data_IF_311663156378
#
_entry.id   IF_311663156378
#
_cell.length_a   1.000
_cell.length_b   1.000
_cell.length_c   1.000
_cell.angle_alpha   90.00
_cell.angle_beta   90.00
_cell.angle_gamma   90.00
#
_symmetry.space_group_name_H-M   'P 1'
#
loop_
_entity.id
_entity.type
_entity.pdbx_description
1 polymer ?
#
# COMPACT_ATOMS: atom_id res chain seq x y z
N UNK A 1 2.58 -20.77 8.51
CA UNK A 1 1.92 -20.10 7.21
C UNK A 1 2.22 -18.66 6.60
N UNK A 2 2.78 -18.18 5.90
CA UNK A 2 3.04 -17.20 5.35
C UNK A 2 1.95 -15.77 5.11
N UNK A 3 2.02 -15.16 5.68
CA UNK A 3 0.93 -14.21 5.88
C UNK A 3 1.13 -13.23 4.40
N UNK A 4 -0.77 -12.50 3.83
CA UNK A 4 -0.23 -11.93 3.10
C UNK A 4 -0.02 -10.21 3.06
N UNK A 5 1.14 -10.25 1.88
CA UNK A 5 1.85 -8.49 2.58
C UNK A 5 1.31 -7.59 1.61
N UNK A 6 0.86 -6.81 2.67
CA UNK A 6 0.28 -5.61 1.78
C UNK A 6 0.66 -4.35 1.94
N UNK A 7 0.59 -3.66 0.81
CA UNK A 7 1.33 -2.32 0.65
C UNK A 7 0.34 -1.20 0.22
N UNK A 8 -0.35 -0.35 1.22
CA UNK A 8 -0.92 0.70 0.81
C UNK A 8 -0.22 2.00 0.42
N UNK A 9 -0.98 2.92 -0.57
CA UNK A 9 -0.59 4.00 -1.25
C UNK A 9 -1.97 4.86 -1.31
N UNK A 10 -1.56 5.80 -0.05
CA UNK A 10 -2.68 6.98 0.01
C UNK A 10 -1.74 8.23 0.49
N UNK A 11 -2.58 9.15 0.01
CA UNK A 11 -1.74 10.57 0.44
C UNK A 11 -2.42 11.72 2.09
N UNK A 12 -3.27 10.84 2.25
CA UNK A 12 -3.95 10.52 3.54
C UNK A 12 -3.11 10.29 4.75
N UNK A 13 -1.88 10.47 5.64
CA UNK A 13 -1.52 10.06 6.71
C UNK A 13 -2.73 9.01 7.39
N UNK A 14 -3.76 9.74 7.83
CA UNK A 14 -4.86 8.94 8.65
C UNK A 14 -5.37 7.59 8.01
N UNK A 15 -5.80 7.76 6.61
CA UNK A 15 -5.87 7.01 5.92
C UNK A 15 -4.90 5.80 5.84
N UNK A 16 -4.18 5.93 5.77
CA UNK A 16 -2.34 4.95 6.33
C UNK A 16 -2.70 4.05 7.33
N UNK A 17 -3.23 5.20 8.69
CA UNK A 17 -2.84 4.29 9.72
C UNK A 17 -4.03 3.81 10.04
N UNK A 18 -5.38 4.06 9.46
CA UNK A 18 -6.57 2.75 9.56
C UNK A 18 -6.43 1.89 8.56
N UNK A 19 -5.63 1.74 7.70
CA UNK A 19 -5.66 0.81 6.66
C UNK A 19 -4.42 -0.07 7.73
N UNK A 20 -3.72 0.27 8.02
CA UNK A 20 -2.50 -0.61 8.76
C UNK A 20 -3.37 -1.15 9.75
N UNK A 21 -3.98 -0.55 10.77
CA UNK A 21 -4.47 -1.36 11.70
C UNK A 21 -5.72 -2.14 11.28
N UNK A 22 -6.82 -2.16 10.37
CA UNK A 22 -7.46 -3.02 9.59
C UNK A 22 -6.93 -4.49 9.13
N UNK A 23 -5.85 -3.89 8.48
CA UNK A 23 -5.12 -4.89 7.42
C UNK A 23 -4.24 -6.16 8.86
N UNK A 24 -4.07 -5.61 9.81
CA UNK A 24 -3.06 -5.97 10.94
C UNK A 24 -3.71 -6.54 11.90
N UNK A 25 -5.13 -6.14 12.02
CA UNK A 25 -6.20 -6.97 12.90
C UNK A 25 -6.55 -8.34 12.00
N UNK A 26 -6.12 -8.59 11.00
CA UNK A 26 -6.25 -9.68 10.25
C UNK A 26 -5.02 -10.74 10.88
N UNK A 27 -5.40 -11.92 11.35
CA UNK A 27 -4.23 -12.83 11.25
C UNK A 27 -3.58 -13.55 9.88
N UNK A 28 -3.96 -13.37 8.98
CA UNK A 28 -3.57 -13.90 7.82
C UNK A 28 -2.76 -12.97 6.51
N UNK A 29 -3.04 -11.43 7.09
CA UNK A 29 -2.52 -10.61 6.30
C UNK A 29 -1.52 -9.07 7.39
N UNK A 30 -0.70 -8.58 6.76
CA UNK A 30 0.12 -7.60 7.39
C UNK A 30 0.32 -6.15 6.46
N UNK A 31 0.41 -5.40 6.87
CA UNK A 31 1.03 -4.17 6.36
C UNK A 31 2.40 -4.42 6.17
N UNK A 32 2.94 -4.33 4.98
CA UNK A 32 4.58 -4.15 5.23
C UNK A 32 4.76 -2.94 4.77
N UNK A 33 4.46 -2.01 4.69
CA UNK A 33 4.93 -0.73 4.10
C UNK A 33 3.56 -0.04 3.67
N UNK A 34 3.69 1.62 4.05
CA UNK A 34 2.87 2.50 3.33
C UNK A 34 3.48 3.75 2.71
N UNK A 35 2.98 4.00 1.52
CA UNK A 35 3.37 5.40 0.94
C UNK A 35 2.72 6.57 1.11
N UNK A 36 3.26 7.53 0.69
CA UNK A 36 2.62 8.96 0.98
C UNK A 36 1.75 9.30 -0.83
N UNK A 37 2.78 8.70 -1.77
CA UNK A 37 2.49 8.89 -3.36
C UNK A 37 3.13 7.77 -4.46
N UNK A 38 2.72 7.46 -5.03
CA UNK A 38 3.12 7.12 -6.42
C UNK A 38 4.68 6.54 -6.33
N UNK A 39 5.57 7.50 -6.14
CA UNK A 39 7.08 7.41 -6.89
C UNK A 39 7.59 6.79 -5.52
N UNK A 40 6.83 7.10 -4.10
CA UNK A 40 7.89 6.40 -2.94
C UNK A 40 7.13 4.95 -3.11
N UNK A 41 6.07 4.71 -3.16
CA UNK A 41 5.60 3.20 -3.36
C UNK A 41 6.18 2.61 -4.53
N UNK A 42 6.68 3.44 -5.80
CA UNK A 42 7.73 1.94 -6.36
C UNK A 42 8.54 1.50 -6.11
N UNK A 43 9.35 2.11 -5.21
CA UNK A 43 11.02 1.75 -4.38
C UNK A 43 10.51 0.67 -2.99
N UNK A 44 9.27 1.01 -2.41
CA UNK A 44 9.00 0.23 -1.70
C UNK A 44 8.31 -1.08 -1.97
N UNK A 45 7.52 -0.84 -3.32
CA UNK A 45 7.15 -2.24 -3.91
C UNK A 45 8.46 -3.21 -3.96
N UNK A 46 9.36 -2.67 -4.89
CA UNK A 46 10.72 -3.48 -5.30
C UNK A 46 11.22 -3.84 -3.79
N UNK A 47 11.22 -3.24 -2.81
CA UNK A 47 11.75 -3.61 -1.81
C UNK A 47 11.21 -4.83 -1.04
N UNK A 48 10.15 -4.46 -1.24
CA UNK A 48 9.12 -5.42 0.08
C UNK A 48 7.97 -6.28 -0.81
N UNK A 49 8.00 -6.39 -2.27
CA UNK A 49 7.34 -7.06 -3.13
C UNK A 49 5.86 -7.79 -2.59
N UNK A 50 5.23 -6.57 -2.62
CA UNK A 50 3.83 -7.04 -1.53
C UNK A 50 2.99 -8.12 -2.59
N UNK A 51 2.39 -8.80 -1.37
CA UNK A 51 0.92 -9.90 -2.48
C UNK A 51 0.05 -8.78 -3.14
N UNK A 52 -0.39 -7.72 -2.07
CA UNK A 52 -1.63 -6.62 -2.41
C UNK A 52 -1.27 -5.45 -2.20
N UNK A 53 -1.58 -4.70 -3.09
CA UNK A 53 -1.54 -3.70 -2.92
C UNK A 53 -2.84 -2.40 -3.24
N UNK A 54 -3.02 -1.35 -2.35
CA UNK A 54 -4.15 -0.55 -2.27
C UNK A 54 -3.99 0.33 -2.56
N UNK A 55 -4.65 1.09 -3.45
CA UNK A 55 -4.32 2.54 -3.89
C UNK A 55 -5.59 3.50 -3.71
N UNK A 56 -5.28 4.46 -3.86
CA UNK A 56 -6.11 5.91 -3.84
C UNK A 56 -6.18 6.07 -4.94
N UNK A 57 -7.66 6.00 -5.70
CA UNK A 57 -7.54 6.60 -6.62
C UNK A 57 -7.45 8.24 -6.74
N UNK A 58 -7.53 9.27 -6.16
CA UNK A 58 -7.51 10.42 -6.42
C UNK A 58 -5.83 11.11 -6.23
N UNK A 59 -4.76 9.90 -6.45
CA UNK A 59 -3.77 10.39 -6.37
C UNK A 59 -3.46 11.26 -7.85
N UNK A 60 -3.10 12.34 -7.38
CA UNK A 60 -3.05 14.03 -8.67
C UNK A 60 -1.69 13.28 -9.63
N UNK A 61 -0.74 12.49 -9.34
CA UNK A 61 0.66 12.45 -10.13
C UNK A 61 0.38 11.23 -11.38
N UNK A 62 -0.15 10.56 -10.98
CA UNK A 62 -0.75 9.24 -11.53
C UNK A 62 -1.63 8.54 -11.50
N UNK A 63 -2.55 8.14 -12.54
CA UNK A 63 -3.55 7.04 -12.21
C UNK A 63 -3.45 5.82 -11.60
N UNK A 64 -4.02 4.57 -11.27
CA UNK A 64 -3.87 3.95 -10.76
C UNK A 64 -2.90 2.66 -11.69
N UNK A 65 -3.37 2.91 -13.38
CA UNK A 65 -3.66 2.34 -14.15
C UNK A 65 -1.85 2.17 -14.56
N UNK A 66 -1.50 3.61 -14.53
CA UNK A 66 -0.41 3.98 -15.04
C UNK A 66 0.55 3.64 -13.70
N UNK A 67 -0.26 3.94 -12.75
CA UNK A 67 1.34 3.27 -11.23
C UNK A 67 1.28 1.31 -11.46
N UNK A 68 0.75 0.70 -12.46
CA UNK A 68 0.92 -0.35 -11.99
C UNK A 68 1.25 -1.29 -13.79
N UNK A 69 1.82 0.14 -14.19
CA UNK A 69 2.38 -0.19 -15.52
C UNK A 69 3.89 -0.33 -15.12
#
# INVERSE_FOLDING_TARGET
MKKIQVLCVDDSALIRQLMTEIVNSHTDMEMVATAPDPLIARDLIKQHNPDVLTLDGEMPRMDGLDFLE
#
